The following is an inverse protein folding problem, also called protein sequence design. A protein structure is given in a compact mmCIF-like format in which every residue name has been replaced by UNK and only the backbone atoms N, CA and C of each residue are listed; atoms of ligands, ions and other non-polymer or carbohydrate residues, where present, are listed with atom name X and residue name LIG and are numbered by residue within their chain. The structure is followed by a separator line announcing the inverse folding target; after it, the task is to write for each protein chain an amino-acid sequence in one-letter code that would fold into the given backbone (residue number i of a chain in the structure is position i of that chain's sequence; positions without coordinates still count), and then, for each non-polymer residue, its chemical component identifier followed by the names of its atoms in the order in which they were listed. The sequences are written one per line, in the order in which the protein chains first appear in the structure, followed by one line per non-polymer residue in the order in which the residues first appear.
data_IF_298479229473
#
_entry.id   IF_298479229473
#
_cell.length_a   1.000
_cell.length_b   1.000
_cell.length_c   1.000
_cell.angle_alpha   90.00
_cell.angle_beta   90.00
_cell.angle_gamma   90.00
#
_symmetry.space_group_name_H-M   'P 1'
#
loop_
_entity.id
_entity.type
_entity.pdbx_description
1 polymer ?
#
# COMPACT_ATOMS: atom_id res chain seq x y z
N UNK A 1 4.33 28.58 0.18
CA UNK A 1 4.33 27.78 1.53
C UNK A 1 3.79 26.89 1.70
N UNK A 2 5.57 25.69 2.30
CA UNK A 2 5.77 24.46 2.73
C UNK A 2 5.22 24.00 3.82
N UNK A 3 3.89 23.48 3.85
CA UNK A 3 3.65 22.55 4.62
C UNK A 3 4.32 21.28 5.73
N UNK A 4 5.40 21.80 6.65
CA UNK A 4 5.97 20.91 7.32
C UNK A 4 5.57 19.48 7.56
N UNK A 5 4.30 20.03 8.27
CA UNK A 5 3.33 18.59 9.43
C UNK A 5 2.58 17.92 7.77
N UNK A 6 1.97 18.09 6.94
CA UNK A 6 2.36 17.66 5.73
C UNK A 6 2.98 16.71 5.06
N UNK A 7 4.58 17.47 5.06
CA UNK A 7 5.57 16.23 4.12
C UNK A 7 5.59 15.60 5.90
N UNK A 8 6.09 16.28 6.68
CA UNK A 8 6.25 14.83 8.07
C UNK A 8 5.43 13.51 7.86
N UNK A 9 4.17 13.71 7.19
CA UNK A 9 3.11 12.30 7.50
C UNK A 9 3.07 11.82 6.31
N UNK A 10 4.10 12.09 5.20
CA UNK A 10 4.42 11.42 3.78
C UNK A 10 5.35 9.84 4.77
N UNK A 11 6.01 10.01 5.53
CA UNK A 11 6.54 8.70 6.21
C UNK A 11 5.31 7.85 6.12
N UNK A 12 3.88 8.11 6.56
CA UNK A 12 3.41 7.19 6.64
C UNK A 12 2.51 6.00 5.65
N UNK A 13 2.47 7.24 4.45
CA UNK A 13 2.02 6.34 3.35
C UNK A 13 2.98 5.88 2.63
N UNK A 14 4.33 6.02 2.89
CA UNK A 14 5.48 5.53 2.10
C UNK A 14 5.85 4.32 3.23
N UNK A 15 5.22 4.03 4.30
CA UNK A 15 5.93 3.04 5.25
C UNK A 15 4.88 1.86 4.93
N UNK A 16 3.19 2.47 4.58
CA UNK A 16 2.49 1.92 3.69
C UNK A 16 2.63 0.97 2.53
N UNK A 17 2.66 1.55 1.54
CA UNK A 17 3.16 0.85 0.57
C UNK A 17 4.27 -0.14 0.99
N UNK A 18 5.41 0.31 1.91
CA UNK A 18 6.54 -0.70 1.69
C UNK A 18 6.07 -2.32 2.60
N UNK A 19 4.76 -1.93 3.47
CA UNK A 19 4.17 -3.30 3.71
C UNK A 19 3.29 -4.04 2.55
N UNK A 20 2.85 -2.76 1.62
CA UNK A 20 1.70 -3.77 0.77
C UNK A 20 3.03 -4.51 -0.22
N UNK A 21 4.27 -3.85 -0.47
CA UNK A 21 5.05 -4.62 -1.43
C UNK A 21 5.93 -5.75 -0.85
N UNK A 22 5.67 -5.88 0.59
CA UNK A 22 5.88 -7.16 1.10
C UNK A 22 5.60 -8.94 0.78
N UNK A 23 3.97 -8.42 0.33
CA UNK A 23 3.38 -9.34 -0.89
C UNK A 23 4.02 -9.53 -2.26
N UNK A 24 4.49 -10.83 -2.63
CA UNK A 24 5.56 -10.80 -3.73
C UNK A 24 4.18 -10.46 -4.65
N UNK A 25 3.02 -11.15 -4.93
CA UNK A 25 2.15 -10.95 -5.97
C UNK A 25 1.37 -9.83 -6.10
N UNK A 26 1.06 -8.63 -5.14
CA UNK A 26 0.97 -7.17 -4.89
C UNK A 26 2.20 -6.74 -5.76
N UNK A 27 3.77 -6.64 -5.01
CA UNK A 27 4.77 -6.28 -5.36
C UNK A 27 5.05 -6.87 -7.17
N UNK A 28 4.78 -7.69 -7.28
CA UNK A 28 5.43 -8.26 -9.27
C UNK A 28 3.46 -8.19 -10.00
N UNK A 29 3.16 -7.34 -9.63
CA UNK A 29 2.15 -7.14 -10.23
C UNK A 29 1.48 -8.48 -11.02
N UNK A 30 1.66 -9.49 -10.54
CA UNK A 30 1.07 -10.91 -11.16
C UNK A 30 -0.56 -11.26 -11.64
N UNK A 31 -1.64 -10.36 -10.72
CA UNK A 31 -2.63 -10.35 -11.46
C UNK A 31 -3.10 -10.05 -12.57
N UNK A 32 -3.25 -10.54 -13.58
CA UNK A 32 -3.69 -10.30 -15.11
C UNK A 32 -5.29 -9.25 -15.02
N UNK A 33 -6.00 -9.19 -14.19
CA UNK A 33 -7.28 -8.67 -14.38
C UNK A 33 -7.06 -7.73 -12.99
N UNK A 34 -7.65 -6.26 -13.43
CA UNK A 34 -7.27 -5.30 -12.91
C UNK A 34 -7.90 -5.17 -11.29
N UNK A 35 -9.41 -5.57 -11.48
CA UNK A 35 -10.46 -6.45 -10.64
C UNK A 35 -9.41 -6.87 -9.11
N UNK A 36 -9.04 -7.79 -9.76
CA UNK A 36 -8.12 -9.29 -8.95
C UNK A 36 -7.24 -8.66 -8.19
N UNK A 37 -6.26 -8.05 -9.18
CA UNK A 37 -5.18 -7.04 -8.36
C UNK A 37 -5.70 -5.85 -7.32
N UNK A 38 -7.03 -5.25 -7.46
CA UNK A 38 -7.38 -4.47 -6.67
C UNK A 38 -8.24 -4.94 -5.43
N UNK A 39 -8.74 -6.27 -5.42
CA UNK A 39 -8.65 -6.75 -4.99
C UNK A 39 -8.06 -6.90 -3.52
N UNK A 40 -7.25 -7.77 -4.06
CA UNK A 40 -5.65 -8.63 -3.38
C UNK A 40 -5.35 -7.07 -2.81
N UNK A 41 -4.88 -5.87 -3.13
CA UNK A 41 -4.59 -4.65 -2.48
C UNK A 41 -5.44 -4.35 -1.42
N UNK A 42 -6.68 -4.20 -1.29
CA UNK A 42 -7.93 -4.39 0.24
C UNK A 42 -7.46 -5.29 0.50
N UNK A 43 -7.53 -6.53 0.42
CA UNK A 43 -7.53 -7.48 1.27
C UNK A 43 -6.20 -7.27 2.32
N UNK A 44 -5.01 -7.31 1.48
CA UNK A 44 -3.67 -7.16 2.34
C UNK A 44 -3.72 -5.53 2.87
N UNK A 45 -4.74 -4.37 2.74
CA UNK A 45 -4.52 -2.87 2.91
C UNK A 45 -5.53 -3.65 5.01
N UNK A 46 -6.09 -4.12 4.68
CA UNK A 46 -7.17 -4.88 5.99
C UNK A 46 -6.57 -5.25 6.73
N UNK A 47 -5.51 -6.26 6.06
CA UNK A 47 -4.36 -7.03 7.31
C UNK A 47 -3.94 -6.26 8.23
N UNK A 48 -3.05 -5.21 6.84
CA UNK A 48 -2.54 -4.15 7.38
C UNK A 48 -2.86 -3.51 8.72
N UNK A 49 -4.03 -2.49 8.25
CA UNK A 49 -4.71 -2.15 9.50
C UNK A 49 -5.18 -2.62 10.80
N UNK A 50 -5.51 -3.80 11.08
CA UNK A 50 -5.70 -4.96 11.50
C UNK A 50 -4.72 -5.45 12.64
N UNK A 51 -3.55 -5.18 12.15
CA UNK A 51 -1.90 -5.19 12.75
C UNK A 51 -1.15 -4.24 13.58
#
# INVERSE_FOLDING_TARGET
DYDQELYKARHLIENFFAKLKQYRAIATRYDKLAETFLSAIYMAAVVIWLN
#
